data_IF_776381663532
#
_entry.id   IF_776381663532
#
_cell.length_a   1.000
_cell.length_b   1.000
_cell.length_c   1.000
_cell.angle_alpha   90.00
_cell.angle_beta   90.00
_cell.angle_gamma   90.00
#
_symmetry.space_group_name_H-M   'P 1'
#
loop_
_entity.id
_entity.type
_entity.pdbx_description
1 polymer ?
#
# COMPACT_ATOMS: atom_id res chain seq x y z
N UNK A 1 13.96 23.70 -10.29
CA UNK A 1 14.00 22.29 -9.73
C UNK A 1 15.04 21.46 -9.48
N UNK A 2 15.25 21.48 -7.52
CA UNK A 2 16.06 20.38 -7.39
C UNK A 2 15.85 18.34 -7.20
N UNK A 3 16.47 17.34 -7.87
CA UNK A 3 16.17 16.63 -7.64
C UNK A 3 17.07 15.55 -7.43
N UNK A 4 18.32 16.22 -6.26
CA UNK A 4 18.73 16.18 -5.33
C UNK A 4 17.91 15.74 -4.11
N UNK A 5 17.88 13.73 -3.54
CA UNK A 5 17.56 13.53 -1.86
C UNK A 5 18.38 14.80 -0.85
N UNK A 6 17.82 14.79 -0.03
CA UNK A 6 18.22 15.63 1.30
C UNK A 6 18.90 14.26 2.11
N UNK A 7 20.14 14.75 3.02
CA UNK A 7 21.16 13.88 3.21
C UNK A 7 20.03 12.68 4.63
N UNK A 8 18.74 13.65 5.13
CA UNK A 8 17.85 12.92 5.51
C UNK A 8 17.02 11.74 5.00
N UNK A 9 16.58 12.21 3.81
CA UNK A 9 15.87 11.17 2.54
C UNK A 9 17.00 9.96 2.50
N UNK A 10 18.11 9.95 1.77
CA UNK A 10 19.13 9.46 1.61
C UNK A 10 19.50 8.90 2.31
N UNK A 11 19.45 8.74 4.02
CA UNK A 11 20.04 8.18 5.05
C UNK A 11 18.55 7.00 5.58
N UNK A 12 17.61 7.67 4.99
CA UNK A 12 16.40 6.64 5.44
C UNK A 12 16.10 5.72 4.01
N UNK A 13 16.57 6.15 2.75
CA UNK A 13 16.52 5.11 2.42
C UNK A 13 17.83 4.15 2.01
N UNK A 14 18.63 4.05 2.80
CA UNK A 14 19.68 3.26 2.86
C UNK A 14 18.99 2.35 4.04
N UNK A 15 18.79 2.71 5.38
CA UNK A 15 18.22 2.11 6.55
C UNK A 15 16.85 1.05 5.51
N UNK A 16 16.26 1.61 5.04
CA UNK A 16 15.30 0.81 4.96
C UNK A 16 15.82 -0.18 3.30
N UNK A 17 17.15 -0.21 2.42
CA UNK A 17 17.34 -0.72 1.96
C UNK A 17 18.03 -1.97 2.35
N UNK A 18 19.44 -1.50 3.76
CA UNK A 18 19.42 -2.83 3.98
C UNK A 18 19.07 -3.45 5.11
N UNK A 19 17.61 -3.07 5.57
CA UNK A 19 16.72 -3.66 6.33
C UNK A 19 16.30 -4.68 5.47
N UNK A 20 15.81 -4.13 4.09
CA UNK A 20 14.97 -5.29 3.27
C UNK A 20 16.14 -6.67 2.65
N UNK A 21 17.23 -6.24 2.59
CA UNK A 21 18.23 -6.93 2.13
C UNK A 21 18.55 -7.84 3.29
N UNK A 22 19.23 -7.22 4.59
CA UNK A 22 19.40 -8.12 5.11
C UNK A 22 18.18 -8.97 6.44
N UNK A 23 17.13 -8.54 6.12
CA UNK A 23 15.74 -8.86 7.24
C UNK A 23 14.97 -9.60 6.23
N UNK A 24 14.72 -9.30 4.76
CA UNK A 24 13.14 -9.56 4.19
C UNK A 24 14.02 -10.15 3.08
N UNK A 25 14.96 -9.91 2.64
CA UNK A 25 15.77 -11.23 1.35
C UNK A 25 15.79 -12.64 1.64
N UNK A 26 16.49 -12.94 2.68
CA UNK A 26 16.37 -14.64 3.41
C UNK A 26 15.25 -14.94 3.59
N UNK A 27 15.00 -15.88 3.06
CA UNK A 27 13.39 -16.85 3.28
C UNK A 27 12.10 -15.82 2.56
N UNK A 28 12.86 -15.10 1.89
CA UNK A 28 11.47 -14.38 0.69
C UNK A 28 10.58 -15.49 -0.33
N UNK A 29 11.37 -15.94 -0.72
CA UNK A 29 10.59 -17.12 -1.32
C UNK A 29 9.71 -18.35 -0.57
N UNK A 30 10.38 -18.42 0.50
CA UNK A 30 9.71 -19.72 1.42
C UNK A 30 8.34 -19.06 2.04
N UNK A 31 8.55 -18.09 2.27
CA UNK A 31 7.19 -16.87 2.83
C UNK A 31 6.35 -16.94 1.37
N UNK A 32 6.33 -16.98 0.36
CA UNK A 32 5.63 -16.81 -0.90
C UNK A 32 4.84 -18.10 -0.60
N UNK A 33 5.72 -18.95 -0.77
CA UNK A 33 5.11 -20.49 -0.81
C UNK A 33 4.21 -20.80 0.03
N UNK A 34 4.39 -20.48 1.12
CA UNK A 34 3.55 -20.76 2.20
C UNK A 34 2.55 -19.65 2.68
N UNK A 35 2.38 -18.48 1.78
CA UNK A 35 1.84 -17.46 2.36
C UNK A 35 2.02 -17.21 3.84
N UNK A 36 3.21 -16.93 4.07
CA UNK A 36 3.11 -16.53 5.69
C UNK A 36 3.75 -15.17 5.61
N UNK A 37 3.17 -14.06 6.47
CA UNK A 37 3.94 -12.80 6.69
C UNK A 37 4.45 -12.70 7.47
N UNK A 38 5.82 -11.71 7.15
CA UNK A 38 6.98 -11.93 8.16
C UNK A 38 6.36 -10.54 9.34
N UNK A 39 6.08 -11.14 10.56
CA UNK A 39 5.51 -10.44 11.51
C UNK A 39 6.74 -9.92 12.23
N UNK A 40 7.39 -10.79 12.93
CA UNK A 40 8.74 -10.33 14.02
C UNK A 40 9.61 -9.38 12.69
N UNK A 41 9.71 -9.50 11.72
CA UNK A 41 10.10 -7.90 10.37
C UNK A 41 9.75 -7.37 10.67
N UNK A 42 8.43 -7.06 10.39
CA UNK A 42 7.46 -6.03 10.48
C UNK A 42 7.49 -5.10 11.89
N UNK A 43 7.74 -6.11 13.04
CA UNK A 43 7.87 -5.56 14.16
C UNK A 43 9.61 -4.56 14.26
N UNK A 44 10.43 -5.34 14.13
CA UNK A 44 11.85 -5.10 13.31
C UNK A 44 11.89 -3.59 13.24
N UNK A 45 11.15 -3.69 11.79
CA UNK A 45 10.68 -2.40 10.94
C UNK A 45 10.12 -0.93 11.73
N UNK A 46 9.22 -1.76 12.74
CA UNK A 46 8.82 -0.54 13.74
C UNK A 46 9.80 0.08 14.99
N UNK A 47 10.33 -0.63 15.28
CA UNK A 47 11.93 -0.18 15.81
C UNK A 47 12.68 0.68 15.35
N UNK A 48 13.14 0.27 13.63
CA UNK A 48 13.49 1.62 12.99
C UNK A 48 12.99 2.59 12.77
N UNK A 49 11.74 2.52 13.66
CA UNK A 49 10.75 3.78 13.40
C UNK A 49 10.28 3.77 11.57
N UNK A 50 10.68 2.97 11.13
CA UNK A 50 9.88 3.12 9.63
C UNK A 50 8.43 2.97 9.47
N UNK A 51 7.79 2.68 10.14
CA UNK A 51 6.07 2.43 10.39
C UNK A 51 5.64 3.88 10.86
N UNK A 52 6.10 4.60 11.58
CA UNK A 52 5.65 6.02 11.72
C UNK A 52 6.30 7.40 10.93
N UNK A 53 7.05 6.94 9.61
CA UNK A 53 8.01 8.13 9.14
C UNK A 53 7.36 9.65 9.20
N UNK A 54 6.24 9.25 8.15
CA UNK A 54 5.39 10.79 7.79
C UNK A 54 4.30 11.49 8.42
N UNK A 55 4.41 11.07 10.20
CA UNK A 55 3.30 11.51 11.23
C UNK A 55 4.20 12.19 12.40
N UNK A 56 3.61 13.15 12.71
CA UNK A 56 3.90 13.92 13.62
C UNK A 56 4.56 13.25 14.92
N UNK A 57 5.45 13.90 15.85
CA UNK A 57 5.99 13.14 17.00
C UNK A 57 4.50 13.66 17.82
N UNK A 58 4.09 14.33 18.24
CA UNK A 58 2.41 14.21 19.14
C UNK A 58 1.76 13.65 18.76
N UNK A 59 1.43 12.26 17.84
CA UNK A 59 0.65 11.19 18.00
C UNK A 59 1.62 10.04 17.66
N UNK A 60 2.87 10.34 17.89
CA UNK A 60 3.60 8.52 17.87
C UNK A 60 4.40 8.12 16.78
N UNK A 61 4.69 9.47 15.54
CA UNK A 61 5.53 9.54 14.73
C UNK A 61 6.82 10.28 14.66
N UNK A 62 7.52 9.75 13.62
CA UNK A 62 8.93 10.34 13.66
C UNK A 62 9.21 11.61 13.09
N UNK A 63 8.13 11.93 12.46
CA UNK A 63 7.79 13.75 11.56
C UNK A 63 8.79 13.66 10.84
N UNK A 64 9.69 12.75 10.00
CA UNK A 64 9.90 13.08 8.72
C UNK A 64 8.95 13.53 7.59
N UNK A 65 9.71 13.40 6.31
CA UNK A 65 8.96 13.83 5.20
C UNK A 65 7.85 13.06 4.29
N UNK A 66 7.03 12.99 3.64
CA UNK A 66 6.47 12.48 3.37
C UNK A 66 7.12 11.41 1.94
N UNK A 67 8.03 11.91 1.53
CA UNK A 67 8.76 11.43 0.48
C UNK A 67 10.16 10.61 1.20
N UNK A 68 10.69 10.84 2.87
CA UNK A 68 11.29 9.33 3.11
C UNK A 68 10.12 8.32 3.23
N UNK A 69 8.92 8.44 3.56
CA UNK A 69 8.12 7.56 3.54
C UNK A 69 8.17 6.55 2.03
N UNK A 70 8.00 7.81 0.92
CA UNK A 70 7.77 6.63 0.05
C UNK A 70 9.29 5.98 -0.44
N UNK A 71 10.07 6.39 -0.17
CA UNK A 71 11.48 5.53 -0.85
C UNK A 71 11.79 4.17 0.49
N UNK A 72 11.29 4.23 1.71
CA UNK A 72 10.88 3.36 2.37
C UNK A 72 10.25 2.19 1.67
N UNK A 73 8.74 2.30 1.45
CA UNK A 73 8.17 1.74 0.65
C UNK A 73 8.92 0.86 -0.40
N UNK A 74 9.53 2.02 -1.33
CA UNK A 74 10.23 1.46 -2.49
C UNK A 74 11.03 0.45 -2.37
N UNK A 75 12.11 0.16 -1.23
CA UNK A 75 13.16 -0.18 -0.97
C UNK A 75 12.84 -1.38 -0.20
N UNK A 76 11.51 -1.10 0.35
CA UNK A 76 10.97 -2.74 0.97
C UNK A 76 10.63 -3.45 -0.44
N UNK A 77 10.21 -2.79 -1.23
CA UNK A 77 8.99 -3.85 -2.56
C UNK A 77 9.77 -4.17 -3.33
N UNK A 78 11.65 -3.53 -3.93
CA UNK A 78 12.47 -4.16 -4.27
C UNK A 78 12.63 -5.85 -4.04
N UNK A 79 12.53 -5.86 -2.87
CA UNK A 79 12.69 -7.35 -1.99
C UNK A 79 11.59 -8.53 -1.38
N UNK A 80 10.97 -7.21 -0.80
CA UNK A 80 9.55 -7.95 -0.71
C UNK A 80 7.84 -7.50 -0.66
N UNK A 81 7.56 -7.37 -1.40
CA UNK A 81 5.99 -6.49 -2.24
C UNK A 81 4.94 -7.21 -1.45
N UNK A 82 5.25 -8.29 -0.77
CA UNK A 82 4.01 -8.16 0.24
C UNK A 82 4.46 -7.67 1.78
N UNK A 83 5.92 -7.43 2.20
CA UNK A 83 6.15 -6.74 3.75
C UNK A 83 5.70 -4.79 2.90
N UNK A 84 5.87 -4.84 1.78
CA UNK A 84 5.65 -3.20 0.94
C UNK A 84 4.36 -2.93 1.22
N UNK A 85 3.50 -3.76 0.99
CA UNK A 85 1.87 -3.43 1.20
C UNK A 85 1.34 -3.33 2.44
N UNK A 86 1.72 -4.19 3.18
CA UNK A 86 1.06 -4.79 4.58
C UNK A 86 1.69 -3.19 5.63
N UNK A 87 3.13 -2.75 5.44
CA UNK A 87 3.76 -1.51 5.72
C UNK A 87 2.68 -0.50 4.95
N UNK A 88 2.56 -0.43 4.18
CA UNK A 88 2.23 0.94 3.36
C UNK A 88 0.36 1.16 3.67
N UNK A 89 -0.01 0.30 4.06
CA UNK A 89 -1.62 0.10 4.22
C UNK A 89 -1.15 0.31 6.10
N UNK A 90 -0.51 0.00 6.49
CA UNK A 90 -0.67 0.62 8.25
C UNK A 90 -0.60 2.30 7.90
N UNK A 91 0.62 2.56 7.39
CA UNK A 91 0.73 4.08 7.33
C UNK A 91 -0.22 4.88 6.62
N UNK A 92 -0.09 4.15 5.26
CA UNK A 92 -1.33 5.18 4.52
C UNK A 92 -2.54 5.04 4.34
N UNK A 93 -3.06 3.84 4.95
CA UNK A 93 -4.51 4.02 5.18
C UNK A 93 -5.24 3.88 6.09
N UNK A 94 -4.76 2.90 7.21
CA UNK A 94 -5.08 3.06 8.42
C UNK A 94 -4.46 4.07 9.35
N UNK A 95 -3.48 5.06 9.02
CA UNK A 95 -2.34 5.74 9.48
C UNK A 95 -3.29 7.24 9.22
N UNK A 96 -3.87 7.06 8.20
CA UNK A 96 -4.28 8.14 6.79
C UNK A 96 -5.57 8.56 7.54
N UNK A 97 -6.11 7.35 7.73
CA UNK A 97 -7.91 7.81 8.08
C UNK A 97 -7.87 8.77 9.00
N UNK A 98 -7.44 8.05 10.55
CA UNK A 98 -7.18 8.45 11.63
C UNK A 98 -6.23 9.84 11.17
N UNK A 99 -5.32 9.97 10.63
CA UNK A 99 -4.82 11.98 10.43
C UNK A 99 -5.71 12.50 10.06
N UNK A 100 -6.15 12.54 8.60
CA UNK A 100 -7.24 12.92 8.04
C UNK A 100 -8.29 13.35 8.68
N UNK A 101 -8.93 12.60 9.89
CA UNK A 101 -9.77 13.10 10.56
C UNK A 101 -9.78 14.23 11.32
N UNK A 102 -10.99 14.82 11.77
CA UNK A 102 -10.93 15.83 12.50
C UNK A 102 -10.82 15.64 13.50
N UNK A 103 -10.27 14.50 14.29
CA UNK A 103 -10.46 13.99 16.06
C UNK A 103 -9.22 14.70 16.27
N UNK A 104 -9.15 15.34 17.57
CA UNK A 104 -8.14 15.89 18.42
C UNK A 104 -7.11 14.69 18.23
N UNK A 105 -6.24 15.51 19.14
CA UNK A 105 -4.27 15.00 18.58
C UNK A 105 -4.42 13.91 19.70
N UNK A 106 -5.30 13.91 21.13
CA UNK A 106 -5.04 12.88 21.85
C UNK A 106 -5.57 11.46 21.32
N UNK A 107 -6.81 12.02 20.63
CA UNK A 107 -7.96 10.56 20.19
C UNK A 107 -6.39 9.94 18.83
N UNK A 108 -6.36 10.82 18.26
CA UNK A 108 -4.89 10.32 16.82
C UNK A 108 -4.35 9.55 17.70
N UNK A 109 -3.90 10.16 18.77
CA UNK A 109 -2.33 9.59 19.33
C UNK A 109 -2.81 8.21 19.95
N UNK A 110 -4.31 8.29 20.64
CA UNK A 110 -4.54 6.50 21.19
C UNK A 110 -4.85 5.93 20.08
N UNK A 111 -5.47 5.86 18.86
CA UNK A 111 -5.48 4.92 17.83
C UNK A 111 -4.03 4.68 16.78
N UNK A 112 -3.11 5.39 17.27
CA UNK A 112 -1.90 5.80 16.40
C UNK A 112 -0.82 5.03 17.16
N UNK A 113 -0.53 5.56 18.08
CA UNK A 113 0.79 5.49 19.23
C UNK A 113 1.51 3.90 18.88
N UNK A 114 0.72 3.09 18.88
CA UNK A 114 1.21 1.78 18.97
C UNK A 114 1.51 1.20 17.53
N UNK A 115 0.62 1.58 16.80
CA UNK A 115 0.34 1.03 15.39
C UNK A 115 1.62 1.88 14.09
N UNK A 116 1.94 3.26 14.95
CA UNK A 116 3.32 3.93 14.26
C UNK A 116 4.52 3.19 14.82
N UNK A 117 4.46 2.85 16.07
CA UNK A 117 5.45 2.08 16.77
C UNK A 117 6.44 0.90 15.95
N UNK A 118 5.12 -0.01 15.41
CA UNK A 118 5.27 -1.39 14.89
C UNK A 118 4.49 -2.00 15.42
N UNK A 119 4.38 -2.29 16.88
CA UNK A 119 3.64 -2.92 17.44
C UNK A 119 2.66 -3.32 17.52
N UNK A 120 1.83 -2.98 16.82
CA UNK A 120 0.47 -3.25 16.33
C UNK A 120 0.36 -2.43 14.81
N UNK A 121 -1.01 -3.67 14.14
CA UNK A 121 -1.68 -3.85 12.65
C UNK A 121 -2.36 -3.28 12.97
N UNK A 122 -2.58 -1.94 11.95
CA UNK A 122 -3.52 -1.32 11.01
C UNK A 122 -4.58 -2.12 9.97
N UNK A 123 -5.29 -2.06 9.41
CA UNK A 123 -6.63 -2.52 8.30
C UNK A 123 -7.31 -1.21 8.15
N UNK A 124 -7.45 -1.33 6.86
CA UNK A 124 -8.83 -0.26 6.83
C UNK A 124 -9.98 -0.97 5.57
N UNK A 125 -10.95 -1.17 6.16
CA UNK A 125 -12.42 -1.80 5.60
C UNK A 125 -13.57 -0.72 5.09
N UNK A 126 -13.03 -0.32 3.80
CA UNK A 126 -14.11 0.19 3.07
C UNK A 126 -14.91 -0.78 2.08
N UNK A 127 -14.04 -1.52 0.92
CA UNK A 127 -14.92 -2.54 -0.06
C UNK A 127 -15.41 -3.79 0.76
N UNK A 128 -16.59 -3.61 -0.17
CA UNK A 128 -17.53 -4.70 0.04
C UNK A 128 -18.04 -5.64 -1.02
N UNK A 129 -18.20 -7.20 -0.96
CA UNK A 129 -18.63 -8.00 -2.37
C UNK A 129 -19.48 -6.92 -3.00
N UNK A 130 -20.37 -5.98 -3.08
CA UNK A 130 -21.32 -4.99 -3.87
C UNK A 130 -20.74 -3.69 -3.91
N UNK A 131 -19.17 -3.45 -3.59
CA UNK A 131 -18.92 -2.56 -3.53
C UNK A 131 -17.53 -2.26 -4.07
N UNK A 132 -17.21 -1.59 -4.70
CA UNK A 132 -15.42 -1.91 -5.52
C UNK A 132 -14.94 -0.22 -5.41
N UNK A 133 -15.35 -0.43 -7.10
CA UNK A 133 -15.26 1.20 -7.49
C UNK A 133 -15.85 1.84 -7.11
N UNK A 134 -16.95 1.03 -7.53
CA UNK A 134 -18.53 2.10 -6.49
C UNK A 134 -18.08 2.04 -5.25
N UNK A 135 -17.29 2.87 -4.55
CA UNK A 135 -17.01 2.53 -2.85
C UNK A 135 -18.26 3.40 -2.42
N UNK A 136 -19.02 4.45 -3.49
CA UNK A 136 -20.55 4.73 -2.85
C UNK A 136 -21.76 3.98 -2.23
N UNK A 137 -21.34 2.33 -3.09
CA UNK A 137 -22.24 1.80 -3.09
C UNK A 137 -22.34 0.83 -1.58
N UNK A 138 -21.62 1.07 -0.58
CA UNK A 138 -21.18 0.12 0.39
C UNK A 138 -22.63 0.03 1.19
N UNK A 139 -22.73 -0.67 1.59
CA UNK A 139 -23.98 -1.38 2.87
C UNK A 139 -24.26 -1.67 4.14
N UNK A 140 -23.16 -2.09 4.49
CA UNK A 140 -22.16 -1.99 5.92
C UNK A 140 -23.14 -0.92 6.81
N UNK A 141 -24.10 -1.31 7.63
CA UNK A 141 -24.41 -0.54 8.39
C UNK A 141 -24.36 -0.09 9.85
N UNK A 142 -24.21 0.97 10.57
CA UNK A 142 -23.84 1.18 12.08
C UNK A 142 -25.19 2.27 12.75
N UNK A 143 -25.45 1.31 13.33
CA UNK A 143 -27.16 1.78 13.81
C UNK A 143 -26.97 2.23 15.25
N UNK A 144 -27.39 3.76 15.80
CA UNK A 144 -26.99 4.53 17.19
C UNK A 144 -27.73 3.30 17.96
N UNK A 145 -27.15 2.48 19.21
CA UNK A 145 -27.88 2.34 20.46
C UNK A 145 -27.48 3.36 21.79
N UNK A 146 -28.13 3.83 22.13
CA UNK A 146 -27.90 4.85 23.36
C UNK A 146 -26.35 5.60 22.97
N UNK A 147 -25.20 5.53 23.56
CA UNK A 147 -24.04 5.91 23.39
C UNK A 147 -22.89 4.96 22.59
N UNK A 148 -23.66 4.22 22.48
CA UNK A 148 -22.48 3.31 21.39
C UNK A 148 -23.44 3.24 19.51
N UNK A 149 -22.66 2.63 18.98
CA UNK A 149 -23.48 1.80 17.42
C UNK A 149 -23.20 0.36 17.44
N UNK A 150 -24.02 0.04 16.60
CA UNK A 150 -23.98 -1.11 16.19
C UNK A 150 -23.98 -2.00 14.97
N UNK A 151 -22.78 -2.02 14.79
CA UNK A 151 -21.99 -2.03 12.97
C UNK A 151 -22.22 -3.62 12.78
N UNK A 152 -23.21 -3.57 11.62
CA UNK A 152 -23.67 -5.10 10.79
C UNK A 152 -23.56 -4.81 9.40
N UNK A 153 -22.25 -5.77 8.76
CA UNK A 153 -22.20 -6.07 7.26
C UNK A 153 -21.11 -7.30 7.34
N UNK A 154 -20.30 -6.90 5.78
CA UNK A 154 -19.36 -7.37 5.53
C UNK A 154 -18.02 -7.07 4.75
N UNK A 155 -17.02 -6.41 5.30
CA UNK A 155 -16.04 -5.89 4.14
C UNK A 155 -15.59 -7.31 4.05
N UNK A 156 -14.82 -6.92 2.34
CA UNK A 156 -13.98 -7.84 1.33
C UNK A 156 -12.42 -7.23 1.19
N UNK A 157 -11.85 -8.11 1.34
CA UNK A 157 -10.16 -7.99 0.67
C UNK A 157 -9.42 -7.03 1.23
N UNK A 158 -9.66 -7.33 2.63
CA UNK A 158 -8.91 -5.98 3.75
C UNK A 158 -7.10 -6.47 4.23
N UNK A 159 -6.79 -5.87 3.52
CA UNK A 159 -5.03 -6.32 3.51
C UNK A 159 -4.84 -5.42 4.96
N UNK A 160 -3.87 -6.85 5.48
CA UNK A 160 -3.96 -6.78 6.67
C UNK A 160 -5.19 -7.39 7.53
N UNK A 161 -5.78 -7.32 7.25
CA UNK A 161 -6.95 -7.98 8.11
C UNK A 161 -7.19 -9.02 9.22
N UNK A 162 -6.29 -10.21 9.02
CA UNK A 162 -6.28 -10.99 10.17
C UNK A 162 -4.92 -10.63 11.10
N UNK A 163 -3.70 -9.90 10.84
CA UNK A 163 -3.02 -9.20 11.31
C UNK A 163 -3.44 -8.19 12.88
N UNK A 164 -4.72 -7.33 12.00
CA UNK A 164 -4.71 -5.78 12.60
C UNK A 164 -5.15 -6.27 13.66
N UNK A 165 -4.92 -5.50 14.44
CA UNK A 165 -5.38 -5.16 16.32
C UNK A 165 -6.25 -3.77 16.07
N UNK A 166 -6.39 -2.93 15.35
CA UNK A 166 -7.05 -1.88 15.00
C UNK A 166 -7.73 -1.97 13.16
N UNK A 167 -8.97 -1.65 13.10
CA UNK A 167 -9.14 -1.50 12.01
C UNK A 167 -10.00 -0.20 11.38
N UNK A 168 -10.40 0.39 10.52
CA UNK A 168 -10.66 1.87 10.46
C UNK A 168 -12.25 1.05 9.12
N UNK A 169 -13.31 1.45 9.63
CA UNK A 169 -14.53 0.49 9.08
C UNK A 169 -15.11 2.07 9.00
N UNK A 170 -15.66 1.65 7.75
CA UNK A 170 -16.50 2.68 7.10
C UNK A 170 -17.56 2.26 7.17
N UNK A 171 -18.74 2.89 7.55
CA UNK A 171 -20.52 2.01 7.97
C UNK A 171 -21.35 3.00 7.49
N UNK A 172 -22.02 2.98 6.82
CA UNK A 172 -23.46 3.63 7.04
C UNK A 172 -24.27 4.19 8.34
N UNK A 173 -24.17 5.46 8.70
CA UNK A 173 -24.67 5.97 9.95
C UNK A 173 -26.20 6.31 9.59
N UNK A 174 -26.24 6.80 7.88
CA UNK A 174 -27.52 7.50 7.75
C UNK A 174 -27.95 6.72 6.64
N UNK A 175 -28.44 5.79 6.15
CA UNK A 175 -28.20 4.59 4.93
C UNK A 175 -29.04 5.02 3.37
N UNK A 176 -30.01 6.31 4.17
CA UNK A 176 -30.87 6.86 2.92
C UNK A 176 -29.98 7.85 2.41
N UNK A 177 -28.83 8.26 3.26
CA UNK A 177 -28.08 8.90 2.42
C UNK A 177 -27.15 9.00 1.15
N UNK A 178 -27.45 7.45 1.02
CA UNK A 178 -26.10 6.37 0.28
C UNK A 178 -24.35 7.20 0.72
N UNK A 179 -23.50 6.87 0.11
CA UNK A 179 -22.52 7.52 -0.04
C UNK A 179 -22.08 8.83 1.27
N UNK A 180 -22.86 9.75 1.19
CA UNK A 180 -23.03 10.98 2.02
C UNK A 180 -23.48 10.89 3.93
N UNK A 181 -23.91 9.47 3.81
CA UNK A 181 -24.46 8.58 4.90
C UNK A 181 -23.41 8.28 5.55
N UNK A 182 -22.02 8.05 5.05
CA UNK A 182 -20.97 7.20 5.51
C UNK A 182 -20.26 7.83 6.68
N UNK A 183 -19.65 7.38 7.57
CA UNK A 183 -18.81 7.69 8.80
C UNK A 183 -17.81 6.85 8.59
N UNK A 184 -17.01 6.82 9.66
CA UNK A 184 -15.98 6.21 9.91
C UNK A 184 -15.52 5.68 11.84
N UNK A 185 -15.26 4.49 11.61
CA UNK A 185 -15.30 3.97 13.16
C UNK A 185 -13.80 3.11 12.82
N UNK A 186 -13.14 3.57 14.84
CA UNK A 186 -12.11 2.21 14.59
C UNK A 186 -12.80 0.91 15.53
N UNK A 187 -12.52 0.03 15.02
CA UNK A 187 -12.75 -1.21 15.67
C UNK A 187 -11.69 -2.03 16.12
N UNK A 188 -11.11 -2.37 17.38
CA UNK A 188 -10.52 -3.12 17.95
C UNK A 188 -10.66 -4.68 17.49
N UNK A 189 -9.51 -5.45 17.61
CA UNK A 189 -9.44 -6.66 17.30
C UNK A 189 -9.80 -7.66 18.71
N UNK A 190 -11.01 -8.57 18.91
CA UNK A 190 -11.53 -8.62 19.39
C UNK A 190 -12.94 -8.10 20.21
N UNK A 191 -13.36 -7.34 20.09
CA UNK A 191 -14.49 -6.88 19.88
C UNK A 191 -15.62 -7.83 19.56
N UNK A 192 -16.68 -7.89 20.82
CA UNK A 192 -17.86 -8.91 19.95
C UNK A 192 -18.50 -8.86 19.06
N UNK A 193 -18.41 -9.56 17.98
CA UNK A 193 -19.10 -9.88 16.86
C UNK A 193 -17.99 -9.48 15.67
N UNK A 194 -16.82 -9.13 16.31
CA UNK A 194 -15.86 -8.60 15.15
C UNK A 194 -15.00 -9.38 15.03
N UNK A 195 -15.02 -10.43 13.78
CA UNK A 195 -13.92 -11.49 13.31
C UNK A 195 -13.32 -11.43 11.82
N UNK A 196 -12.19 -12.53 11.72
CA UNK A 196 -11.77 -12.33 10.16
C UNK A 196 -12.58 -13.70 9.20
N UNK A 197 -13.06 -13.50 8.51
CA UNK A 197 -13.92 -14.22 8.00
C UNK A 197 -12.93 -14.87 6.60
N UNK A 198 -13.47 -15.19 5.65
CA UNK A 198 -12.24 -15.73 4.63
C UNK A 198 -10.96 -15.17 4.32
N UNK A 199 -9.93 -15.64 4.32
CA UNK A 199 -8.72 -15.48 3.76
C UNK A 199 -8.47 -15.72 2.44
N UNK A 200 -8.00 -14.99 1.88
CA UNK A 200 -7.84 -14.79 0.03
C UNK A 200 -6.58 -16.14 -0.15
N UNK A 201 -6.66 -16.78 -1.01
CA UNK A 201 -5.65 -17.43 -1.66
C UNK A 201 -5.91 -16.76 -3.01
N UNK A 202 -4.42 -15.99 -2.91
CA UNK A 202 -4.12 -15.24 -4.75
C UNK A 202 -2.73 -15.59 -5.27
N UNK A 203 -2.89 -15.54 -6.67
CA UNK A 203 -1.77 -14.92 -7.74
C UNK A 203 -0.63 -14.51 -7.27
N UNK A 204 -0.10 -13.47 -6.74
CA UNK A 204 0.89 -12.31 -6.03
C UNK A 204 0.51 -11.97 -4.78
N UNK A 205 1.24 -11.63 -4.19
CA UNK A 205 1.84 -10.73 -2.55
C UNK A 205 1.29 -12.08 -1.61
N UNK A 206 1.43 -13.33 -2.04
CA UNK A 206 1.12 -14.43 -0.99
C UNK A 206 1.35 -14.05 0.31
N UNK A 207 2.39 -13.88 0.98
CA UNK A 207 2.65 -13.54 1.99
C UNK A 207 1.92 -12.56 2.56
N UNK A 208 1.47 -11.10 2.07
CA UNK A 208 0.54 -10.81 2.14
C UNK A 208 -0.70 -11.19 3.03
N UNK A 209 -1.54 -10.83 4.10
CA UNK A 209 -2.82 -11.28 4.89
C UNK A 209 -4.09 -10.66 4.17
N UNK A 210 -4.80 -11.10 3.64
CA UNK A 210 -5.93 -10.30 3.17
C UNK A 210 -7.18 -11.00 3.49
N UNK A 211 -8.23 -10.56 4.03
CA UNK A 211 -9.43 -11.59 4.66
C UNK A 211 -10.91 -10.57 3.99
N UNK A 212 -11.97 -11.08 4.28
CA UNK A 212 -12.46 -10.58 4.98
C UNK A 212 -12.90 -10.75 6.30
N UNK A 213 -13.42 -9.10 7.05
CA UNK A 213 -14.29 -8.40 7.71
C UNK A 213 -15.47 -8.82 8.18
N UNK A 214 -15.72 -9.70 9.22
CA UNK A 214 -17.16 -9.81 9.40
C UNK A 214 -17.28 -9.21 10.59
N UNK A 215 -18.66 -8.47 10.40
CA UNK A 215 -19.09 -7.57 11.79
C UNK A 215 -20.73 -8.48 12.05
N UNK A 216 -20.96 -8.70 12.91
CA UNK A 216 -22.24 -9.11 13.41
C UNK A 216 -22.55 -8.29 14.99
N UNK A 217 -23.48 -7.30 15.06
CA UNK A 217 -23.44 -6.68 16.25
C UNK A 217 -22.65 -6.54 16.64
N UNK A 218 -21.78 -5.50 16.37
CA UNK A 218 -20.25 -5.43 16.61
C UNK A 218 -20.85 -3.71 17.87
N UNK A 219 -20.79 -4.25 18.96
CA UNK A 219 -21.09 -2.77 19.90
C UNK A 219 -19.63 -1.56 19.88
N UNK A 220 -20.02 -0.55 19.42
CA UNK A 220 -18.59 0.30 19.03
C UNK A 220 -18.77 1.53 19.99
N UNK A 221 -18.19 1.90 21.00
CA UNK A 221 -18.57 3.18 21.57
C UNK A 221 -18.38 4.83 20.63
N UNK A 222 -19.23 5.54 21.11
CA UNK A 222 -19.05 6.70 19.82
C UNK A 222 -18.21 7.53 19.84
N UNK A 223 -17.24 7.53 20.98
CA UNK A 223 -15.86 7.88 20.97
C UNK A 223 -15.06 7.34 19.90
N UNK A 224 -15.37 5.78 19.31
CA UNK A 224 -14.44 4.98 18.34
C UNK A 224 -15.16 6.10 17.06
N UNK A 225 -16.05 6.30 16.63
CA UNK A 225 -16.21 7.24 15.50
C UNK A 225 -15.34 8.32 15.54
N UNK A 226 -14.36 8.47 14.26
CA UNK A 226 -13.29 9.59 13.68
C UNK A 226 -13.59 10.06 13.28
N UNK A 227 -15.07 9.77 12.14
CA UNK A 227 -15.59 10.95 11.43
C UNK A 227 -17.10 10.56 11.31
N UNK A 228 -18.20 11.72 11.39
CA UNK A 228 -19.02 11.23 11.28
C UNK A 228 -19.68 11.18 9.91
N UNK A 229 -21.24 11.07 10.00
CA UNK A 229 -21.94 11.38 9.06
C UNK A 229 -21.99 12.68 8.17
N UNK A 230 -22.18 12.83 6.82
CA UNK A 230 -21.24 13.34 5.34
C UNK A 230 -20.22 13.43 5.15
N UNK A 231 -19.41 13.38 5.74
CA UNK A 231 -17.63 13.71 5.60
C UNK A 231 -16.99 12.45 5.37
N UNK A 232 -17.97 11.13 6.03
CA UNK A 232 -17.20 9.94 5.70
C UNK A 232 -16.29 9.29 4.23
N UNK A 233 -17.09 9.60 3.42
CA UNK A 233 -16.98 9.60 2.02
C UNK A 233 -15.86 10.23 1.40
N UNK A 234 -15.94 11.66 2.02
CA UNK A 234 -14.87 12.65 1.83
C UNK A 234 -13.14 11.97 2.29
N UNK A 235 -13.43 11.68 3.36
CA UNK A 235 -12.24 11.02 4.20
C UNK A 235 -11.58 9.87 3.40
N UNK A 236 -12.38 8.81 3.09
CA UNK A 236 -12.24 7.75 2.74
C UNK A 236 -11.44 7.72 1.22
N UNK A 237 -11.93 9.04 0.17
CA UNK A 237 -11.12 9.41 -1.21
C UNK A 237 -9.65 10.23 -0.76
N UNK A 238 -10.09 10.97 0.50
CA UNK A 238 -8.28 11.67 0.71
C UNK A 238 -7.81 10.83 1.09
N UNK A 239 -8.03 9.83 1.72
CA UNK A 239 -6.95 8.84 2.63
C UNK A 239 -6.74 7.64 1.40
N UNK A 240 -7.49 7.50 0.32
CA UNK A 240 -6.84 6.59 -0.69
C UNK A 240 -6.31 7.68 -1.57
N UNK A 241 -6.24 8.62 -1.70
CA UNK A 241 -5.22 9.37 -2.31
C UNK A 241 -3.64 9.45 -1.52
N UNK A 242 -3.72 9.25 -0.60
CA UNK A 242 -2.06 8.72 -0.17
C UNK A 242 -2.06 7.56 -0.22
N UNK A 243 -3.11 6.47 0.14
CA UNK A 243 -2.24 5.62 -0.34
C UNK A 243 -2.31 4.64 -1.62
N UNK A 244 -2.68 5.60 -2.83
CA UNK A 244 -2.41 5.56 -4.12
C UNK A 244 -0.93 5.77 -4.23
N UNK A 245 -0.23 6.77 -3.68
CA UNK A 245 0.87 7.03 -3.51
C UNK A 245 2.09 5.62 -2.97
N UNK A 246 1.60 5.09 -2.12
CA UNK A 246 1.98 3.89 -1.35
C UNK A 246 2.02 3.05 -2.58
N UNK A 247 1.03 2.64 -2.97
CA UNK A 247 0.81 1.66 -4.03
C UNK A 247 1.77 1.75 -5.26
N UNK A 248 2.02 3.27 -5.25
CA UNK A 248 2.78 3.81 -6.87
C UNK A 248 4.73 3.09 -5.99
N UNK A 249 4.75 3.74 -5.03
CA UNK A 249 5.94 3.43 -4.49
C UNK A 249 6.16 1.65 -4.74
N UNK A 250 5.21 1.14 -4.12
CA UNK A 250 5.61 -0.50 -4.35
C UNK A 250 5.81 -1.12 -5.78
N UNK A 251 4.86 -0.52 -6.34
CA UNK A 251 4.77 -1.00 -7.86
C UNK A 251 6.69 -0.55 -8.32
N UNK A 252 7.01 1.13 -7.84
CA UNK A 252 8.21 1.19 -8.61
C UNK A 252 9.18 0.73 -7.98
N UNK A 253 9.28 -0.26 -6.74
CA UNK A 253 10.01 -1.25 -6.13
C UNK A 253 10.07 -2.15 -6.96
N UNK A 254 8.59 -3.16 -7.28
CA UNK A 254 9.01 -3.88 -8.06
C UNK A 254 9.81 -4.24 -9.32
N UNK A 255 9.47 -3.18 -9.75
CA UNK A 255 9.71 -2.69 -11.10
C UNK A 255 11.27 -2.87 -11.37
N UNK A 256 12.08 -1.94 -10.37
CA UNK A 256 13.28 -1.54 -10.22
C UNK A 256 13.96 -3.03 -9.67
N UNK A 257 13.72 -4.07 -8.67
CA UNK A 257 14.21 -4.81 -8.37
C UNK A 257 13.85 -5.93 -9.07
N UNK A 258 12.96 -6.34 -10.24
CA UNK A 258 13.21 -6.89 -11.33
C UNK A 258 13.70 -6.47 -12.39
N UNK A 259 14.20 -5.30 -12.54
CA UNK A 259 15.14 -4.62 -13.08
C UNK A 259 16.45 -4.88 -13.08
N UNK A 260 16.49 -5.20 -11.64
CA UNK A 260 18.44 -4.92 -11.13
C UNK A 260 19.08 -6.89 -11.79
N UNK A 261 17.49 -7.37 -11.37
CA UNK A 261 17.78 -8.92 -11.50
C UNK A 261 18.30 -9.21 -13.03
N UNK A 262 17.07 -8.55 -13.81
CA UNK A 262 17.31 -8.98 -15.31
C UNK A 262 18.80 -8.73 -15.49
N UNK A 263 19.48 -7.07 -15.20
CA UNK A 263 20.40 -6.82 -15.54
C UNK A 263 21.59 -7.45 -15.03
N UNK A 264 21.52 -8.01 -13.75
CA UNK A 264 22.83 -8.48 -12.92
C UNK A 264 22.66 -10.32 -13.83
N UNK A 265 21.70 -10.95 -14.29
CA UNK A 265 21.52 -11.96 -14.97
C UNK A 265 22.36 -11.71 -16.55
N UNK A 266 21.70 -10.61 -17.38
CA UNK A 266 22.23 -10.13 -18.21
C UNK A 266 23.86 -10.17 -18.53
N UNK A 267 24.38 -9.61 -17.30
CA UNK A 267 25.95 -9.43 -17.29
C UNK A 267 26.50 -10.83 -17.31
N UNK A 268 25.81 -11.53 -16.69
CA UNK A 268 26.66 -13.19 -15.87
C UNK A 268 26.62 -14.33 -16.86
N UNK A 269 25.00 -14.59 -17.84
CA UNK A 269 24.79 -15.60 -18.52
C UNK A 269 25.20 -14.95 -20.03
N UNK A 270 25.79 -16.44 -20.20
CA UNK A 270 26.74 -16.15 -21.68
C UNK A 270 25.41 -16.92 -22.68
N UNK A 271 25.59 -16.40 -24.18
CA UNK A 271 25.07 -17.44 -25.57
C UNK A 271 25.75 -16.97 -26.48
N UNK A 272 25.75 -17.72 -27.53
CA UNK A 272 26.58 -17.61 -28.56
C UNK A 272 27.81 -16.97 -28.57
N UNK A 273 28.44 -17.40 -27.10
CA UNK A 273 29.86 -17.10 -26.88
C UNK A 273 30.20 -15.79 -26.16
N UNK A 274 29.44 -14.98 -25.80
CA UNK A 274 28.83 -13.36 -25.04
C UNK A 274 27.98 -13.22 -24.02
N UNK A 275 28.54 -12.66 -23.36
CA UNK A 275 27.34 -11.84 -22.48
C UNK A 275 25.66 -11.53 -23.71
N UNK A 276 24.76 -11.57 -22.25
CA UNK A 276 23.71 -11.42 -23.24
C UNK A 276 23.20 -10.26 -23.23
N UNK A 277 24.00 -8.92 -21.76
CA UNK A 277 23.94 -8.01 -22.61
C UNK A 277 24.57 -6.83 -23.56
N UNK A 278 25.66 -7.54 -24.62
CA UNK A 278 26.46 -7.62 -25.68
C UNK A 278 25.07 -8.13 -26.84
N UNK A 279 23.83 -8.06 -26.87
CA UNK A 279 22.47 -8.52 -27.58
C UNK A 279 22.30 -7.31 -27.70
N UNK A 280 22.19 -6.57 -29.29
CA UNK A 280 21.71 -5.27 -29.22
C UNK A 280 20.68 -4.84 -28.82
N UNK A 281 19.32 -6.05 -29.12
CA UNK A 281 17.86 -5.96 -28.62
C UNK A 281 17.67 -5.85 -27.61
N UNK A 282 18.66 -6.88 -26.48
CA UNK A 282 18.48 -6.87 -24.60
C UNK A 282 18.52 -5.59 -24.45
N UNK A 283 19.99 -4.71 -24.56
CA UNK A 283 20.58 -3.79 -24.46
C UNK A 283 19.32 -2.52 -24.76
N UNK A 284 19.38 -2.74 -26.02
CA UNK A 284 18.06 -1.72 -26.02
C UNK A 284 16.62 -1.84 -25.39
N UNK A 285 15.87 -3.04 -25.57
CA UNK A 285 14.76 -3.35 -24.13
C UNK A 285 15.13 -3.10 -22.65
N UNK A 286 16.46 -3.26 -22.20
CA UNK A 286 16.77 -2.80 -20.88
C UNK A 286 16.96 -1.38 -20.98
N UNK A 287 17.65 -0.71 -21.88
CA UNK A 287 17.43 0.99 -21.84
C UNK A 287 15.55 1.48 -21.95
N UNK A 288 14.60 0.93 -22.70
CA UNK A 288 13.83 1.51 -22.77
C UNK A 288 13.02 1.33 -21.76
N UNK A 289 13.27 -0.16 -20.81
CA UNK A 289 12.91 -0.03 -19.51
C UNK A 289 13.41 1.04 -18.29
N UNK A 290 14.66 1.13 -18.60
CA UNK A 290 14.91 2.37 -17.68
C UNK A 290 14.39 3.74 -17.79
N UNK A 291 14.20 3.86 -18.77
CA UNK A 291 13.57 5.36 -19.00
C UNK A 291 12.02 5.17 -19.04
N UNK A 292 11.23 4.31 -18.49
CA UNK A 292 10.09 3.76 -18.37
C UNK A 292 9.61 3.92 -16.36
N UNK A 293 10.70 3.04 -16.14
CA UNK A 293 10.76 2.90 -14.41
C UNK A 293 11.24 4.69 -13.60
N UNK A 294 12.40 5.53 -14.23
CA UNK A 294 12.78 6.81 -14.12
C UNK A 294 11.41 7.59 -14.62
N UNK A 295 10.71 7.68 -15.43
CA UNK A 295 9.61 8.75 -15.90
C UNK A 295 8.49 8.32 -15.20
N UNK A 296 8.12 7.06 -14.72
CA UNK A 296 6.94 6.88 -13.53
C UNK A 296 7.79 7.23 -11.97
N UNK A 297 8.83 6.91 -11.54
CA UNK A 297 9.61 7.70 -10.72
C UNK A 297 9.31 9.18 -10.59
N UNK A 298 9.74 9.99 -10.96
CA UNK A 298 9.48 11.49 -10.85
C UNK A 298 8.02 11.65 -10.91
N UNK A 299 6.97 11.28 -11.69
CA UNK A 299 5.82 11.47 -10.97
C UNK A 299 5.38 10.88 -10.01
N UNK A 300 5.89 9.28 -9.56
CA UNK A 300 5.40 9.21 -7.83
C UNK A 300 6.31 10.49 -7.21
N UNK A 301 7.78 10.68 -6.86
CA UNK A 301 8.25 11.93 -5.88
C UNK A 301 7.64 13.20 -6.29
N UNK A 302 6.81 13.93 -6.66
CA UNK A 302 6.27 14.81 -7.29
C UNK A 302 4.96 14.73 -6.43
N UNK A 303 4.07 13.46 -6.19
CA UNK A 303 2.89 13.61 -5.92
C UNK A 303 3.14 13.49 -3.87
N UNK A 304 4.77 12.65 -3.99
CA UNK A 304 4.90 13.15 -2.61
C UNK A 304 5.18 14.04 -1.99
N UNK A 305 5.75 15.05 -3.10
CA UNK A 305 6.22 16.38 -2.63
C UNK A 305 4.50 17.48 -2.16
N UNK A 306 3.92 16.96 -3.52
CA UNK A 306 2.64 17.92 -2.94
C UNK A 306 1.85 17.50 -2.08
N UNK A 307 1.93 16.21 -1.83
CA UNK A 307 1.35 15.90 -0.70
C UNK A 307 1.68 16.35 0.89
N UNK A 308 3.15 16.08 0.73
CA UNK A 308 3.97 16.87 1.86
C UNK A 308 4.14 18.75 2.06
N UNK A 309 3.61 19.08 0.85
CA UNK A 309 3.83 20.81 0.98
C UNK A 309 2.69 21.35 1.01
N UNK A 310 1.35 20.52 1.05
CA UNK A 310 -0.46 20.94 1.33
C UNK A 310 -0.66 21.32 0.06
N UNK A 311 -0.27 20.85 -1.09
CA UNK A 311 -0.66 21.08 -2.38
C UNK A 311 -1.69 20.42 -2.92
N UNK A 312 -2.51 20.13 -3.80
CA UNK A 312 -3.52 19.23 -4.23
C UNK A 312 -2.89 18.59 -4.84
N UNK A 313 -3.43 16.88 -4.62
CA UNK A 313 -2.47 16.20 -4.61
C UNK A 313 -3.36 14.61 -5.52
N UNK A 314 -4.94 14.65 -5.49
CA UNK A 314 -5.30 13.43 -5.77
C UNK A 314 -4.77 13.07 -6.87
N UNK A 315 -5.02 14.43 -8.19
CA UNK A 315 -4.07 14.06 -9.31
C UNK A 315 -2.82 13.59 -9.74
N UNK A 316 -2.10 14.15 -8.99
CA UNK A 316 -0.46 13.82 -8.77
C UNK A 316 -0.74 12.06 -8.07
N UNK A 317 -1.10 11.97 -7.46
CA UNK A 317 -1.23 10.75 -7.02
C UNK A 317 -1.88 9.65 -8.24
N UNK A 318 -3.19 9.89 -8.74
CA UNK A 318 -3.55 8.94 -9.36
C UNK A 318 -2.88 8.76 -10.41
N UNK A 319 -1.95 9.72 -11.07
CA UNK A 319 -1.02 9.81 -12.43
C UNK A 319 0.37 8.87 -11.74
N UNK A 320 0.64 9.17 -10.86
CA UNK A 320 1.89 8.43 -10.21
C UNK A 320 1.28 6.74 -10.17
N UNK A 321 0.18 6.42 -9.32
CA UNK A 321 -0.21 5.46 -9.29
C UNK A 321 -0.46 4.40 -10.74
N UNK A 322 -1.01 5.07 -11.44
CA UNK A 322 -1.12 4.60 -13.23
C UNK A 322 -0.04 4.01 -13.67
N UNK A 323 1.15 4.94 -13.59
CA UNK A 323 2.50 5.31 -14.65
C UNK A 323 3.03 3.99 -13.84
N UNK A 324 3.49 4.17 -12.32
CA UNK A 324 4.45 2.98 -11.59
C UNK A 324 3.87 1.86 -11.83
N UNK A 325 2.66 1.44 -11.53
CA UNK A 325 1.89 0.09 -11.76
C UNK A 325 1.83 0.07 -13.07
N UNK A 326 1.81 0.26 -14.01
CA UNK A 326 1.96 0.09 -15.63
C UNK A 326 3.51 -0.64 -15.98
N UNK A 327 4.16 0.36 -15.51
CA UNK A 327 5.31 -0.10 -15.37
C UNK A 327 5.89 -1.78 -14.50
N UNK A 328 5.74 -1.16 -13.70
CA UNK A 328 5.92 -2.71 -12.98
C UNK A 328 5.33 -3.89 -14.01
N UNK A 329 4.29 -3.73 -13.97
CA UNK A 329 3.61 -5.00 -14.90
C UNK A 329 4.21 -5.53 -16.52
N UNK A 330 4.84 -4.16 -16.89
CA UNK A 330 6.13 -4.30 -18.03
C UNK A 330 7.21 -4.71 -17.79
N UNK A 331 7.70 -4.34 -17.05
CA UNK A 331 9.26 -4.16 -16.59
C UNK A 331 9.38 -6.14 -16.00
N UNK A 332 8.52 -6.23 -14.84
CA UNK A 332 8.66 -7.83 -14.80
C UNK A 332 8.16 -8.78 -15.57
N UNK A 333 7.24 -8.29 -16.51
CA UNK A 333 7.12 -9.38 -17.49
C UNK A 333 8.28 -9.40 -18.83
N UNK A 334 9.25 -8.39 -19.31
CA UNK A 334 10.37 -8.53 -19.82
C UNK A 334 11.19 -9.09 -18.87
N UNK A 335 11.61 -8.39 -17.43
CA UNK A 335 12.50 -9.38 -17.07
C UNK A 335 12.61 -10.94 -17.13
N UNK A 336 10.96 -11.21 -16.81
CA UNK A 336 10.85 -12.60 -17.06
C UNK A 336 11.15 -13.52 -18.45
N UNK A 337 10.90 -12.84 -19.38
CA UNK A 337 11.24 -13.00 -20.82
C UNK A 337 13.21 -13.27 -20.65
N UNK A 338 13.90 -12.02 -20.59
CA UNK A 338 15.20 -11.77 -20.61
C UNK A 338 15.72 -13.12 -19.87
N UNK A 339 15.31 -13.65 -19.03
CA UNK A 339 15.98 -15.01 -17.51
C UNK A 339 15.78 -16.28 -18.93
N UNK A 340 14.88 -15.80 -19.59
CA UNK A 340 14.22 -17.06 -20.39
C UNK A 340 13.49 -18.30 -19.67
N UNK A 341 14.09 -19.52 -19.68
CA UNK A 341 13.46 -20.48 -18.79
C UNK A 341 13.65 -20.21 -17.53
N UNK A 342 14.54 -20.01 -17.80
CA UNK A 342 15.05 -19.71 -15.55
C UNK A 342 14.00 -18.75 -14.76
N UNK A 343 13.63 -17.66 -15.75
CA UNK A 343 12.70 -16.30 -15.16
C UNK A 343 11.64 -16.97 -14.88
N UNK A 344 11.20 -18.68 -15.15
CA UNK A 344 9.90 -18.92 -15.16
C UNK A 344 9.93 -19.84 -13.60
N UNK A 345 11.24 -20.21 -13.43
CA UNK A 345 11.23 -21.01 -12.25
C UNK A 345 11.46 -19.92 -11.10
N UNK A 346 11.06 -20.64 -9.62
CA UNK A 346 10.72 -19.84 -8.49
C UNK A 346 11.70 -19.13 -7.61
N UNK A 347 12.91 -20.37 -8.39
CA UNK A 347 14.54 -20.17 -7.41
C UNK A 347 15.04 -18.37 -8.15
N UNK A 348 14.21 -17.77 -9.33
CA UNK A 348 15.10 -16.71 -9.95
C UNK A 348 14.62 -15.45 -9.02
N UNK A 349 13.15 -15.31 -8.78
CA UNK A 349 12.73 -14.56 -8.07
C UNK A 349 11.51 -13.65 -8.86
N UNK A 350 12.03 -13.41 -9.88
CA UNK A 350 11.26 -12.42 -11.34
C UNK A 350 10.26 -13.21 -11.52
N UNK A 351 9.58 -14.44 -11.75
CA UNK A 351 8.10 -14.82 -11.86
C UNK A 351 7.34 -14.40 -10.87
N UNK A 352 7.56 -14.03 -9.51
CA UNK A 352 7.24 -13.87 -8.13
C UNK A 352 6.73 -12.50 -8.40
N UNK A 353 7.58 -11.28 -8.32
CA UNK A 353 7.67 -10.16 -8.81
C UNK A 353 6.57 -9.85 -9.84
N UNK A 354 6.39 -10.31 -10.75
CA UNK A 354 5.42 -10.62 -12.40
C UNK A 354 4.59 -11.06 -11.63
N UNK A 355 3.93 -11.91 -10.15
CA UNK A 355 2.37 -12.09 -9.90
C UNK A 355 2.20 -11.15 -8.93
N UNK A 356 3.54 -10.65 -8.34
CA UNK A 356 3.18 -9.20 -7.30
C UNK A 356 2.86 -8.03 -7.79
N UNK A 357 3.22 -7.63 -9.40
CA UNK A 357 2.87 -6.80 -10.07
C UNK A 357 1.62 -6.39 -10.76
N UNK A 358 0.86 -7.61 -10.91
CA UNK A 358 -0.67 -7.66 -11.47
C UNK A 358 -1.79 -6.82 -10.43
N UNK A 359 -1.10 -7.32 -9.24
CA UNK A 359 -2.31 -6.70 -8.02
C UNK A 359 -2.27 -5.37 -8.16
N UNK A 360 -1.23 -4.54 -8.47
CA UNK A 360 -0.97 -3.06 -8.33
C UNK A 360 -1.92 -2.23 -9.02
N UNK A 361 -2.19 -2.80 -10.26
CA UNK A 361 -3.21 -2.00 -11.06
C UNK A 361 -4.52 -2.10 -10.99
N UNK A 362 -4.78 -2.77 -10.08
CA UNK A 362 -6.12 -3.45 -9.32
C UNK A 362 -7.09 -2.68 -8.13
N UNK A 363 -6.03 -3.10 -6.74
CA UNK A 363 -6.06 -2.18 -5.26
C UNK A 363 -6.51 -0.68 -5.79
N UNK A 364 -6.81 -0.47 -4.80
CA UNK A 364 -6.88 0.97 -4.18
C UNK A 364 -7.39 1.70 -5.44
N UNK A 365 -8.22 1.35 -5.90
CA UNK A 365 -8.93 1.96 -7.59
C UNK A 365 -7.97 1.52 -8.52
N UNK A 366 -8.57 0.81 -9.42
CA UNK A 366 -8.34 -0.02 -10.10
C UNK A 366 -7.51 1.45 -11.58
N UNK A 367 -6.62 0.66 -12.61
CA UNK A 367 -6.07 1.86 -13.52
C UNK A 367 -7.32 2.68 -14.19
N UNK A 368 -8.24 1.80 -14.36
CA UNK A 368 -9.45 3.15 -15.11
C UNK A 368 -10.51 3.98 -14.34
N UNK A 369 -10.27 3.92 -12.71
CA UNK A 369 -10.61 4.43 -11.95
C UNK A 369 -9.17 5.77 -11.53
N UNK A 370 -7.85 5.44 -11.81
CA UNK A 370 -6.88 6.65 -11.95
C UNK A 370 -7.35 7.34 -13.41
N UNK A 371 -7.85 6.64 -14.80
CA UNK A 371 -8.46 7.43 -15.88
C UNK A 371 -9.46 8.22 -15.50
N UNK A 372 -9.82 7.51 -14.69
CA UNK A 372 -11.24 8.64 -14.23
C UNK A 372 -11.15 9.60 -13.65
N UNK A 373 -10.04 9.41 -12.69
CA UNK A 373 -9.51 11.06 -12.08
C UNK A 373 -8.93 12.11 -12.65
N UNK A 374 -8.29 11.62 -13.72
CA UNK A 374 -7.20 11.86 -14.26
C UNK A 374 -8.29 12.76 -15.43
N UNK A 375 -9.44 12.14 -16.65
CA UNK A 375 -10.33 12.94 -16.96
C UNK A 375 -10.80 13.93 -16.54
N UNK A 376 -11.45 13.39 -15.60
CA UNK A 376 -12.20 14.23 -14.53
C UNK A 376 -11.59 15.44 -14.21
N UNK A 377 -10.11 16.00 -14.02
CA UNK A 377 -9.67 17.17 -13.92
C UNK A 377 -9.39 17.32 -15.68
N UNK A 378 -9.01 17.10 -16.53
CA UNK A 378 -8.90 17.66 -17.73
C UNK A 378 -10.19 18.28 -18.20
N UNK A 379 -11.68 17.58 -18.19
CA UNK A 379 -12.84 18.16 -18.85
C UNK A 379 -14.20 19.02 -17.61
N UNK A 380 -13.19 19.40 -16.50
CA UNK A 380 -13.54 19.85 -15.45
C UNK A 380 -13.71 21.79 -15.75
#
# INVERSE_FOLDING_TARGET
MNFELTQQQAAIQETARKFAQEELLPGVLERDANSEFPVEQFHKMGELGLVGLPYPKEVGGQGADYLSYVLAVEEISKVDASMGIGYSVVTSLYGGSIMNSAAPVEKKREFLEEVLSGKCFGSFGLTEPNAGSDAGGCVTVAEKDGDDYILNGLKCFNTNGPLADYTAVYALTEPEKKAKGLSCFVVKKGTPGFSVGKIEDKMGIRSAQVSEMILENVRVPKENMIVESGQGFKLAMKTLDGGRIGVAAQGLGIAEGAFEIAKEYLKTREQFGKPLYRNQYLAFKMAELEMEIEAAKLMLYKAATDKQEGRPYSLPAAKAKYLCTEAAMHVTTEAVQMLGGNGYMKEYHVERMMRDAKITQIYEGTNEIQKLIVSGAIFR
#
